data_IF_720317566134
#
_entry.id   IF_720317566134
#
_cell.length_a   1.000
_cell.length_b   1.000
_cell.length_c   1.000
_cell.angle_alpha   90.00
_cell.angle_beta   90.00
_cell.angle_gamma   90.00
#
_symmetry.space_group_name_H-M   'P 1'
#
loop_
_entity.id
_entity.type
_entity.pdbx_description
1 polymer ?
#
# COMPACT_ATOMS: atom_id res chain seq x y z
N UNK A 1 -0.49 -6.15 -41.94
CA UNK A 1 -0.77 -6.73 -40.77
C UNK A 1 -0.76 -5.77 -40.13
N UNK A 2 -2.08 -5.38 -39.71
CA UNK A 2 -2.65 -4.60 -38.13
C UNK A 2 -2.51 -5.52 -36.84
N UNK A 3 -1.55 -5.40 -36.41
CA UNK A 3 -1.79 -6.07 -34.96
C UNK A 3 -2.84 -5.42 -34.05
N UNK A 4 -3.92 -5.95 -34.33
CA UNK A 4 -5.21 -5.65 -33.56
C UNK A 4 -4.54 -6.15 -31.93
N UNK A 5 -4.34 -4.74 -31.24
CA UNK A 5 -4.12 -4.56 -29.84
C UNK A 5 -4.91 -5.34 -29.22
N UNK A 6 -4.36 -6.48 -28.39
CA UNK A 6 -5.09 -7.70 -27.72
C UNK A 6 -5.27 -7.14 -25.90
N UNK A 7 -6.32 -6.27 -25.86
CA UNK A 7 -6.96 -5.30 -24.98
C UNK A 7 -7.75 -6.26 -24.05
N UNK A 8 -7.58 -7.81 -24.26
CA UNK A 8 -8.28 -8.68 -23.92
C UNK A 8 -7.43 -9.97 -23.21
N UNK A 9 -6.20 -9.86 -22.86
CA UNK A 9 -5.52 -10.49 -22.32
C UNK A 9 -5.61 -10.26 -20.65
N UNK A 10 -5.66 -8.68 -20.74
CA UNK A 10 -5.62 -8.22 -19.20
C UNK A 10 -6.93 -8.91 -18.27
N UNK A 11 -7.87 -9.50 -18.94
CA UNK A 11 -9.45 -9.72 -18.27
C UNK A 11 -8.67 -11.22 -17.84
N UNK A 12 -8.19 -12.00 -17.86
CA UNK A 12 -7.76 -13.21 -17.35
C UNK A 12 -7.03 -13.33 -15.72
N UNK A 13 -6.37 -11.82 -15.49
CA UNK A 13 -5.43 -11.72 -14.75
C UNK A 13 -6.12 -11.11 -13.39
N UNK A 14 -7.17 -10.40 -13.25
CA UNK A 14 -7.85 -9.66 -12.40
C UNK A 14 -9.04 -10.27 -12.24
N UNK A 15 -9.55 -10.36 -10.79
CA UNK A 15 -11.02 -11.03 -10.49
C UNK A 15 -11.83 -10.18 -10.58
N UNK A 16 -12.00 -8.61 -10.60
CA UNK A 16 -12.27 -7.62 -10.89
C UNK A 16 -13.54 -7.92 -9.75
N UNK A 17 -13.51 -8.43 -8.68
CA UNK A 17 -14.88 -8.72 -7.78
C UNK A 17 -14.36 -8.95 -6.74
N UNK A 18 -12.99 -8.17 -5.82
CA UNK A 18 -12.98 -7.63 -4.63
C UNK A 18 -14.09 -7.02 -3.70
N UNK A 19 -14.34 -7.78 -2.85
CA UNK A 19 -15.46 -7.17 -1.46
C UNK A 19 -14.89 -5.74 -1.18
N UNK A 20 -16.13 -4.82 -0.50
CA UNK A 20 -15.76 -3.59 0.08
C UNK A 20 -15.18 -4.44 1.79
N UNK A 21 -14.94 -5.68 2.39
CA UNK A 21 -15.03 -6.09 3.14
C UNK A 21 -13.20 -6.99 3.14
N UNK A 22 -12.95 -7.58 2.06
CA UNK A 22 -11.40 -7.51 1.53
C UNK A 22 -10.38 -6.47 1.03
N UNK A 23 -10.97 -5.10 0.72
CA UNK A 23 -10.65 -3.78 0.91
C UNK A 23 -10.21 -3.10 2.36
N UNK A 24 -10.94 -3.17 3.38
CA UNK A 24 -11.24 -3.15 4.39
C UNK A 24 -10.25 -3.83 5.33
N UNK A 25 -10.23 -4.66 4.96
CA UNK A 25 -9.00 -6.27 6.09
C UNK A 25 -7.41 -5.98 5.27
N UNK A 26 -7.69 -5.38 4.10
CA UNK A 26 -6.17 -4.95 3.47
C UNK A 26 -5.47 -3.97 4.13
N UNK A 27 -6.76 -2.92 4.45
CA UNK A 27 -6.51 -1.67 5.13
C UNK A 27 -5.84 -1.71 6.48
N UNK A 28 -6.72 -2.60 7.18
CA UNK A 28 -6.02 -2.97 8.49
C UNK A 28 -4.79 -3.57 8.43
N UNK A 29 -4.49 -4.36 7.67
CA UNK A 29 -3.33 -5.52 7.76
C UNK A 29 -2.20 -4.39 7.27
N UNK A 30 -2.29 -3.19 6.49
CA UNK A 30 -1.22 -2.28 5.65
C UNK A 30 -1.41 -1.32 7.31
N UNK A 31 -2.02 -1.04 7.80
CA UNK A 31 -1.91 0.15 9.12
C UNK A 31 -0.90 -0.91 10.09
N UNK A 32 -1.08 -2.00 10.42
CA UNK A 32 -1.15 -3.04 11.09
C UNK A 32 0.77 -3.07 10.91
N UNK A 33 0.82 -3.84 9.49
CA UNK A 33 2.63 -3.68 9.27
C UNK A 33 3.10 -2.38 9.35
N UNK A 34 2.33 -1.00 9.02
CA UNK A 34 3.37 0.20 9.39
C UNK A 34 3.74 0.47 10.71
N UNK A 35 2.70 0.11 11.41
CA UNK A 35 2.89 -0.19 13.10
C UNK A 35 4.03 -0.89 13.39
N UNK A 36 4.24 -2.15 12.50
CA UNK A 36 5.45 -2.49 12.82
C UNK A 36 6.79 -2.44 12.53
N UNK A 37 6.67 -1.74 11.54
CA UNK A 37 8.05 -0.84 11.41
C UNK A 37 8.07 0.35 11.65
N UNK A 38 7.34 1.03 12.16
CA UNK A 38 7.45 2.32 13.13
C UNK A 38 8.26 1.55 14.59
N UNK A 39 7.79 0.76 15.10
CA UNK A 39 8.77 0.39 16.28
C UNK A 39 9.87 -0.52 15.99
N UNK A 40 10.27 -0.99 14.93
CA UNK A 40 12.01 -1.38 14.56
C UNK A 40 12.63 -0.25 13.69
N UNK A 41 11.82 0.69 13.85
CA UNK A 41 12.60 1.90 13.55
C UNK A 41 12.98 2.63 14.57
N UNK A 42 12.19 2.92 15.71
CA UNK A 42 12.58 3.80 17.02
C UNK A 42 14.04 2.20 17.49
N UNK A 43 13.88 1.04 17.41
CA UNK A 43 14.44 0.37 17.42
C UNK A 43 16.26 0.75 17.23
N UNK A 44 16.19 0.37 15.78
CA UNK A 44 17.11 0.78 15.32
C UNK A 44 17.92 1.84 15.39
N UNK A 45 17.04 3.02 15.67
CA UNK A 45 17.29 4.55 15.92
C UNK A 45 18.27 4.05 17.09
N UNK A 46 17.40 3.72 18.44
CA UNK A 46 18.00 3.29 19.52
C UNK A 46 19.59 2.80 19.91
N UNK A 47 19.61 1.63 18.76
CA UNK A 47 21.35 0.73 18.58
C UNK A 47 21.65 1.47 17.73
N UNK A 48 21.34 2.50 17.02
CA UNK A 48 22.21 3.43 16.24
C UNK A 48 22.46 2.85 14.94
N UNK A 49 21.36 1.94 14.61
CA UNK A 49 21.57 1.30 13.31
C UNK A 49 20.69 2.34 11.87
N UNK A 50 21.88 2.92 11.63
CA UNK A 50 21.48 3.59 10.22
C UNK A 50 20.86 2.77 9.16
N UNK A 51 21.12 1.50 8.90
CA UNK A 51 21.12 0.65 7.90
C UNK A 51 19.72 0.57 7.81
N UNK A 52 19.20 -0.46 8.91
CA UNK A 52 18.24 -0.69 9.41
C UNK A 52 17.02 0.67 9.57
N UNK A 53 17.62 1.65 10.09
CA UNK A 53 16.63 2.86 10.10
C UNK A 53 15.95 3.32 8.68
N UNK A 54 17.32 3.12 7.76
CA UNK A 54 16.53 3.41 6.18
C UNK A 54 15.71 2.51 5.95
N UNK A 55 16.10 1.20 6.36
CA UNK A 55 15.26 0.00 6.06
C UNK A 55 13.38 0.14 5.94
N UNK A 56 13.31 0.98 7.51
CA UNK A 56 12.36 1.18 8.16
C UNK A 56 11.51 1.80 7.59
N UNK A 57 12.39 3.22 7.60
CA UNK A 57 11.62 4.52 6.68
C UNK A 57 11.06 4.11 4.99
N UNK A 58 11.67 3.15 4.62
CA UNK A 58 11.43 2.92 3.09
C UNK A 58 9.70 2.08 2.94
N UNK A 59 9.86 1.32 4.00
CA UNK A 59 8.84 0.41 4.15
C UNK A 59 7.23 1.15 4.77
N UNK A 60 7.57 2.19 5.67
CA UNK A 60 6.77 3.05 6.10
C UNK A 60 6.49 4.07 4.98
N UNK A 61 7.41 4.24 4.13
CA UNK A 61 6.87 5.47 3.11
C UNK A 61 6.28 4.24 2.00
N UNK A 62 6.31 3.37 1.32
CA UNK A 62 5.74 2.25 0.72
C UNK A 62 4.34 2.44 1.26
N UNK A 63 3.86 1.58 2.44
CA UNK A 63 2.70 1.48 3.48
C UNK A 63 1.75 3.13 3.25
N UNK A 64 2.40 4.17 3.64
CA UNK A 64 1.69 5.14 3.27
C UNK A 64 0.98 5.60 2.30
N UNK A 65 1.51 5.20 1.07
CA UNK A 65 1.09 5.30 -0.45
C UNK A 65 -0.07 3.87 -0.51
N UNK A 66 -0.09 2.92 -0.15
CA UNK A 66 -0.95 1.56 0.21
C UNK A 66 -2.06 2.38 0.92
N UNK A 67 -1.89 2.68 1.92
CA UNK A 67 -2.73 3.45 2.98
C UNK A 67 -4.00 4.27 2.58
N UNK A 68 -3.05 5.41 1.62
CA UNK A 68 -3.75 6.66 1.68
C UNK A 68 -4.42 5.72 0.29
N UNK A 69 -4.26 5.11 -0.91
CA UNK A 69 -4.80 4.28 -1.93
C UNK A 69 -5.91 3.76 -1.33
N UNK A 70 -6.08 3.04 -0.77
CA UNK A 70 -7.08 1.94 0.11
C UNK A 70 -8.16 2.73 0.68
N UNK A 71 -7.73 3.93 1.42
CA UNK A 71 -8.97 4.57 2.32
C UNK A 71 -9.30 5.62 1.10
N UNK A 72 -8.87 6.17 0.01
CA UNK A 72 -9.41 7.04 -1.18
C UNK A 72 -10.38 5.99 -2.08
N UNK A 73 -10.42 4.46 -2.13
CA UNK A 73 -11.06 3.49 -2.59
C UNK A 73 -12.23 3.31 -2.02
N UNK A 74 -12.30 3.71 -0.11
CA UNK A 74 -13.22 3.01 0.37
C UNK A 74 -13.90 4.60 0.57
N UNK A 75 -13.71 5.55 -0.07
CA UNK A 75 -14.65 7.00 0.13
C UNK A 75 -13.64 7.84 1.26
N UNK A 76 -12.88 7.66 2.15
CA UNK A 76 -12.39 8.72 2.64
C UNK A 76 -12.48 10.33 2.77
N UNK A 77 -12.90 11.12 2.95
CA UNK A 77 -13.84 12.44 2.71
C UNK A 77 -12.27 13.57 2.96
N UNK A 78 -11.55 12.83 3.73
CA UNK A 78 -10.40 13.56 4.10
C UNK A 78 -9.21 13.84 2.89
N UNK A 79 -9.71 12.63 2.11
CA UNK A 79 -9.16 12.50 0.66
C UNK A 79 -9.44 12.46 -0.43
N UNK A 80 -8.98 13.95 -1.13
CA UNK A 80 -9.19 13.93 -2.59
C UNK A 80 -8.80 13.30 -3.58
N UNK A 81 -7.66 13.12 -3.79
CA UNK A 81 -6.73 12.28 -4.27
C UNK A 81 -5.72 11.79 -3.77
N UNK A 82 -5.24 10.05 -4.28
CA UNK A 82 -4.62 8.98 -3.82
C UNK A 82 -2.77 9.45 -4.06
N UNK A 83 -2.83 10.25 -4.76
CA UNK A 83 -1.25 10.84 -5.34
C UNK A 83 -1.19 12.49 -4.85
N UNK A 84 -1.59 12.93 -4.31
CA UNK A 84 -1.34 14.41 -4.44
C UNK A 84 -0.80 14.34 -2.55
#
# INVERSE_FOLDING_TARGET
>A
MSKSLSDHQDSHHYTYSRSWQEIENMLDKAERLSNVWQTKFYEAKEDGDKKQSIKCARNMKALEGVIKTLKWTLGDKTIEHPLS
#
